data_IF_020656370250
#
_entry.id   IF_020656370250
#
_cell.length_a   1.000
_cell.length_b   1.000
_cell.length_c   1.000
_cell.angle_alpha   90.00
_cell.angle_beta   90.00
_cell.angle_gamma   90.00
#
_symmetry.space_group_name_H-M   'P 1'
#
loop_
_entity.id
_entity.type
_entity.pdbx_description
1 polymer ?
#
# COMPACT_ATOMS: atom_id res chain seq x y z
N UNK A 1 -22.61 -16.99 8.55
CA UNK A 1 -22.34 -16.38 6.95
C UNK A 1 -21.99 -17.54 6.13
N UNK A 2 -20.73 -17.91 5.83
CA UNK A 2 -20.35 -19.47 5.57
C UNK A 2 -20.79 -20.56 5.28
N UNK A 3 -21.18 -20.93 6.68
CA UNK A 3 -22.17 -22.13 6.87
C UNK A 3 -23.45 -21.92 6.37
N UNK A 4 -24.13 -20.73 6.58
CA UNK A 4 -25.79 -20.64 5.85
C UNK A 4 -25.84 -20.71 4.67
N UNK A 5 -24.43 -20.38 3.85
CA UNK A 5 -24.11 -20.43 2.10
C UNK A 5 -24.15 -21.80 1.86
N UNK A 6 -23.83 -22.50 3.01
CA UNK A 6 -23.67 -24.15 3.08
C UNK A 6 -21.84 -24.52 3.13
N UNK A 7 -20.93 -23.64 2.98
CA UNK A 7 -19.87 -24.71 3.09
C UNK A 7 -19.51 -25.70 4.02
N UNK A 8 -19.32 -26.34 3.61
CA UNK A 8 -18.59 -27.96 4.45
C UNK A 8 -17.67 -28.42 4.52
N UNK A 9 -16.65 -27.24 4.10
CA UNK A 9 -15.05 -27.47 4.17
C UNK A 9 -14.54 -26.90 5.25
N UNK A 10 -13.53 -27.25 5.74
CA UNK A 10 -12.98 -26.34 6.99
C UNK A 10 -12.08 -24.66 6.16
N UNK A 11 -12.52 -23.88 7.33
CA UNK A 11 -11.92 -22.70 6.57
C UNK A 11 -10.68 -22.24 7.21
N UNK A 12 -9.77 -22.03 6.39
CA UNK A 12 -8.38 -21.43 6.94
C UNK A 12 -7.90 -19.79 6.50
N UNK A 13 -7.07 -19.76 7.45
CA UNK A 13 -6.77 -18.25 7.49
C UNK A 13 -5.65 -17.96 6.81
N UNK A 14 -4.62 -17.17 6.26
CA UNK A 14 -3.19 -16.79 6.30
C UNK A 14 -2.74 -16.03 7.76
N UNK A 15 -1.14 -17.02 8.43
CA UNK A 15 -1.12 -15.84 9.74
C UNK A 15 0.67 -15.53 9.28
N UNK A 16 0.70 -14.76 9.60
CA UNK A 16 2.02 -13.67 9.85
C UNK A 16 3.35 -14.25 8.95
N UNK A 17 3.06 -16.08 9.60
CA UNK A 17 4.77 -16.22 8.84
C UNK A 17 4.11 -17.37 7.76
N UNK A 18 2.93 -16.85 7.03
CA UNK A 18 3.06 -17.55 5.32
C UNK A 18 2.01 -18.36 5.30
N UNK A 19 1.89 -19.51 6.57
CA UNK A 19 1.25 -20.39 6.86
C UNK A 19 -0.25 -20.74 6.71
N UNK A 20 -1.18 -21.73 7.12
CA UNK A 20 -2.44 -21.45 7.34
C UNK A 20 -2.73 -21.73 8.86
N UNK A 21 -3.09 -21.58 9.31
CA UNK A 21 -4.30 -21.59 10.56
C UNK A 21 -6.01 -21.81 10.58
N UNK A 22 -6.61 -22.69 11.29
CA UNK A 22 -8.36 -22.69 11.24
C UNK A 22 -8.52 -21.47 12.02
N UNK A 23 -9.77 -21.12 11.74
CA UNK A 23 -10.68 -19.85 12.32
C UNK A 23 -10.66 -20.10 13.59
N UNK A 24 -10.59 -20.90 14.57
CA UNK A 24 -11.21 -21.09 16.01
C UNK A 24 -9.66 -20.68 16.29
N UNK A 25 -8.52 -21.28 16.42
CA UNK A 25 -6.88 -20.64 16.34
C UNK A 25 -7.02 -19.24 16.30
N UNK A 26 -7.50 -18.94 14.93
CA UNK A 26 -7.40 -17.23 14.64
C UNK A 26 -7.78 -16.22 15.62
N UNK A 27 -9.19 -16.75 15.80
CA UNK A 27 -9.81 -16.10 17.13
C UNK A 27 -9.09 -16.27 18.54
N UNK A 28 -8.42 -17.11 18.81
CA UNK A 28 -7.79 -17.77 20.13
C UNK A 28 -6.53 -16.93 20.02
N UNK A 29 -5.75 -16.94 18.90
CA UNK A 29 -4.52 -16.09 18.87
C UNK A 29 -4.35 -15.19 17.52
N UNK A 30 -5.36 -13.85 17.54
CA UNK A 30 -5.83 -12.63 16.79
C UNK A 30 -4.25 -11.99 16.37
N UNK A 31 -3.03 -12.40 17.31
CA UNK A 31 -2.16 -11.42 17.17
C UNK A 31 -1.23 -11.86 15.70
N UNK A 32 -1.42 -13.08 15.70
CA UNK A 32 -0.87 -14.17 14.15
C UNK A 32 -1.54 -13.48 13.40
N UNK A 33 -2.81 -12.91 13.00
CA UNK A 33 -3.07 -12.04 11.71
C UNK A 33 -2.65 -11.10 11.37
N UNK A 34 -1.90 -10.14 12.11
CA UNK A 34 -1.01 -9.00 11.81
C UNK A 34 -0.38 -9.26 10.71
N UNK A 35 -0.19 -8.23 9.92
CA UNK A 35 0.25 -8.83 8.31
C UNK A 35 0.26 -9.48 7.98
N UNK A 36 -0.81 -10.34 7.87
CA UNK A 36 -1.08 -11.74 6.98
C UNK A 36 -1.18 -12.13 5.60
N UNK A 37 -2.22 -10.45 5.28
CA UNK A 37 -2.06 -10.27 3.79
C UNK A 37 -1.07 -10.35 3.00
N UNK A 38 0.08 -9.47 3.19
CA UNK A 38 1.38 -8.98 2.45
C UNK A 38 2.16 -10.45 2.80
N UNK A 39 1.86 -11.17 3.72
CA UNK A 39 2.81 -12.39 3.67
C UNK A 39 2.28 -13.38 2.94
N UNK A 40 1.01 -13.52 2.64
CA UNK A 40 0.29 -14.42 1.08
C UNK A 40 0.78 -13.80 0.49
N UNK A 41 0.59 -12.42 0.05
CA UNK A 41 1.38 -11.76 -1.44
C UNK A 41 3.08 -12.45 -1.41
N UNK A 42 3.65 -12.30 -0.16
CA UNK A 42 5.19 -12.90 -0.28
C UNK A 42 5.53 -14.53 -0.99
N UNK A 43 4.59 -15.31 0.06
CA UNK A 43 4.75 -17.03 -0.29
C UNK A 43 4.36 -16.94 -1.47
N UNK A 44 3.12 -16.24 -2.02
CA UNK A 44 2.60 -16.27 -3.81
C UNK A 44 4.05 -15.96 -4.55
N UNK A 45 4.78 -15.10 -4.34
CA UNK A 45 5.95 -14.42 -5.02
C UNK A 45 6.80 -15.56 -5.13
N UNK A 46 6.95 -16.24 -3.80
CA UNK A 46 8.37 -16.94 -3.70
C UNK A 46 7.73 -18.07 -4.74
N UNK A 47 6.76 -18.50 -4.90
CA UNK A 47 5.88 -19.94 -5.99
C UNK A 47 6.04 -19.58 -7.62
N UNK A 48 5.99 -18.48 -7.09
CA UNK A 48 6.08 -17.69 -8.77
C UNK A 48 7.45 -17.91 -9.55
N UNK A 49 8.26 -17.38 -8.50
CA UNK A 49 10.01 -17.00 -8.17
C UNK A 49 10.62 -18.76 -9.07
N UNK A 50 9.78 -19.24 -8.13
CA UNK A 50 10.49 -20.55 -8.26
C UNK A 50 9.60 -21.35 -9.55
N UNK A 51 8.50 -20.97 -10.62
CA UNK A 51 8.10 -21.50 -11.52
C UNK A 51 9.03 -20.73 -12.60
N UNK A 52 8.96 -19.81 -12.35
CA UNK A 52 10.33 -18.95 -13.58
C UNK A 52 11.75 -19.20 -12.98
N UNK A 53 12.23 -20.12 -12.01
CA UNK A 53 13.91 -20.35 -11.98
C UNK A 53 14.73 -19.14 -11.85
N UNK A 54 13.32 -17.85 -10.85
CA UNK A 54 14.39 -17.20 -10.32
C UNK A 54 14.67 -17.27 -9.07
N UNK A 55 16.33 -17.10 -8.70
CA UNK A 55 16.52 -17.14 -7.43
C UNK A 55 16.41 -16.29 -6.11
N UNK A 56 16.41 -14.95 -6.78
CA UNK A 56 16.79 -13.82 -6.18
C UNK A 56 15.52 -13.47 -6.64
N UNK A 57 14.40 -12.47 -5.96
CA UNK A 57 13.22 -11.25 -6.53
C UNK A 57 12.98 -10.54 -5.37
N UNK A 58 12.29 -9.51 -5.43
CA UNK A 58 12.00 -8.66 -4.59
C UNK A 58 10.42 -8.80 -5.00
N UNK A 59 9.42 -9.18 -4.10
CA UNK A 59 8.05 -8.63 -4.07
C UNK A 59 7.74 -7.39 -3.69
N UNK A 60 6.64 -6.89 -4.45
CA UNK A 60 6.90 -5.17 -4.02
C UNK A 60 5.42 -5.67 -4.47
N UNK A 61 4.58 -4.68 -3.34
CA UNK A 61 2.97 -4.22 -2.89
C UNK A 61 2.28 -3.22 -2.76
N UNK A 62 1.89 -2.02 -3.45
CA UNK A 62 1.61 -1.32 -2.81
C UNK A 62 0.05 -1.11 -2.84
N UNK A 63 -0.39 -0.70 -2.14
CA UNK A 63 -1.98 -0.29 -1.37
C UNK A 63 -2.32 1.18 -1.79
N UNK A 64 -3.35 1.19 -1.17
CA UNK A 64 -3.88 2.64 -1.34
C UNK A 64 -3.14 3.64 0.00
N UNK A 65 -2.40 3.04 0.77
CA UNK A 65 -1.77 3.21 2.27
C UNK A 65 -0.63 3.25 2.30
N UNK A 66 0.16 1.95 2.05
CA UNK A 66 1.37 1.83 2.03
C UNK A 66 2.23 0.80 0.99
N UNK A 67 3.00 0.70 0.68
CA UNK A 67 3.94 -0.33 -0.01
C UNK A 67 4.59 -1.52 0.72
N UNK A 68 4.76 -2.39 0.62
CA UNK A 68 5.01 -4.11 1.34
C UNK A 68 6.16 -4.37 0.13
N UNK A 69 7.33 -4.48 0.83
CA UNK A 69 8.85 -4.92 -0.03
C UNK A 69 9.31 -6.17 0.92
N UNK A 70 8.92 -7.45 -0.01
CA UNK A 70 10.07 -8.22 0.71
C UNK A 70 10.86 -9.35 -0.06
N UNK A 71 12.54 -8.95 0.45
CA UNK A 71 13.33 -10.31 -0.46
C UNK A 71 13.37 -11.86 -0.41
N UNK A 72 13.29 -12.05 -1.36
CA UNK A 72 12.70 -13.60 -1.53
C UNK A 72 14.62 -14.33 -2.29
N UNK A 73 15.06 -14.81 -1.81
CA UNK A 73 16.48 -16.01 -1.64
C UNK A 73 16.59 -17.22 -1.32
N UNK A 74 16.87 -17.99 -2.69
CA UNK A 74 16.13 -19.48 -2.99
C UNK A 74 14.82 -19.62 -3.08
N UNK A 75 13.61 -18.75 -3.11
CA UNK A 75 12.81 -19.46 -3.52
C UNK A 75 11.85 -19.08 -1.89
N UNK A 76 12.81 -18.38 -0.81
CA UNK A 76 12.15 -18.31 0.54
C UNK A 76 12.20 -17.35 0.92
N UNK A 77 10.90 -17.01 1.26
CA UNK A 77 10.61 -15.26 1.85
C UNK A 77 11.46 -15.61 3.40
N UNK A 78 12.38 -14.31 3.76
CA UNK A 78 13.00 -14.61 5.04
C UNK A 78 11.92 -14.22 6.22
N UNK A 79 12.05 -15.20 7.34
CA UNK A 79 11.67 -14.63 7.99
C UNK A 79 12.38 -14.45 9.41
N UNK A 80 11.71 -13.52 10.73
CA UNK A 80 12.06 -13.27 11.34
C UNK A 80 11.01 -13.87 12.92
N UNK A 81 11.15 -13.81 14.02
CA UNK A 81 10.79 -14.26 15.29
C UNK A 81 9.75 -13.31 16.35
N UNK A 82 10.59 -11.92 15.82
CA UNK A 82 10.37 -10.24 16.43
C UNK A 82 9.92 -9.67 15.56
N UNK A 83 8.68 -8.63 15.73
CA UNK A 83 8.63 -7.67 14.90
C UNK A 83 7.92 -6.20 15.69
N UNK A 84 7.94 -5.22 15.56
CA UNK A 84 7.33 -4.22 15.84
C UNK A 84 6.00 -3.29 15.19
N UNK A 85 5.20 -3.21 15.65
CA UNK A 85 3.91 -2.64 15.83
C UNK A 85 3.66 -1.19 16.26
N UNK A 86 2.80 -0.62 15.45
CA UNK A 86 2.24 0.97 16.02
C UNK A 86 3.47 1.55 16.26
N UNK A 87 4.71 1.89 15.43
CA UNK A 87 6.16 2.75 15.99
C UNK A 87 5.49 4.12 15.83
N UNK A 88 5.60 4.64 16.85
CA UNK A 88 5.09 6.31 16.62
C UNK A 88 6.32 7.34 15.90
N UNK A 89 7.16 6.53 15.64
CA UNK A 89 8.51 7.09 14.91
C UNK A 89 9.12 6.58 13.47
N UNK A 90 9.30 7.08 12.71
CA UNK A 90 9.73 6.52 11.25
C UNK A 90 10.95 6.12 11.56
N UNK A 91 11.18 4.79 11.33
CA UNK A 91 13.16 4.49 11.41
C UNK A 91 13.53 4.11 12.77
N UNK A 92 12.56 4.89 13.83
CA UNK A 92 13.32 4.38 15.28
C UNK A 92 12.72 2.88 15.68
N UNK A 93 13.89 2.09 15.73
CA UNK A 93 13.49 0.79 16.03
C UNK A 93 13.70 1.02 17.91
N UNK A 94 12.20 0.61 18.82
CA UNK A 94 12.33 0.56 19.66
C UNK A 94 10.62 1.52 19.78
N UNK A 95 10.20 2.51 18.73
CA UNK A 95 9.14 3.52 19.34
C UNK A 95 7.79 2.38 18.94
N UNK A 96 7.85 1.46 18.50
CA UNK A 96 6.80 0.52 18.50
C UNK A 96 6.41 -0.54 19.39
N UNK A 97 5.59 -1.53 20.05
CA UNK A 97 5.54 -2.53 20.57
C UNK A 97 5.52 -3.77 19.95
N UNK A 98 6.63 -4.52 20.58
CA UNK A 98 7.26 -5.81 20.44
C UNK A 98 6.21 -6.62 19.98
N UNK A 99 6.14 -7.45 19.36
CA UNK A 99 5.31 -9.17 19.01
C UNK A 99 6.51 -9.65 18.73
N UNK A 100 6.43 -11.41 19.72
CA UNK A 100 7.28 -12.22 19.31
C UNK A 100 6.16 -13.30 19.12
N UNK A 101 5.85 -13.76 17.57
CA UNK A 101 5.33 -14.36 16.77
C UNK A 101 6.33 -14.40 15.51
N UNK A 102 6.16 -15.50 15.25
CA UNK A 102 6.88 -15.73 13.58
C UNK A 102 5.86 -15.08 12.45
N UNK A 103 7.04 -13.94 11.54
CA UNK A 103 6.72 -13.57 10.92
C UNK A 103 7.47 -13.52 9.59
N UNK A 104 7.22 -13.03 7.99
CA UNK A 104 8.10 -12.84 6.94
C UNK A 104 8.02 -11.50 7.00
N UNK A 105 9.86 -11.15 6.96
CA UNK A 105 10.51 -10.09 7.34
C UNK A 105 9.93 -9.22 6.04
N UNK A 106 10.31 -8.33 6.16
CA UNK A 106 9.36 -6.72 5.24
C UNK A 106 9.41 -5.86 5.28
N UNK A 107 10.13 -4.81 4.74
CA UNK A 107 10.02 -3.34 4.52
C UNK A 107 8.97 -2.85 3.89
N UNK A 108 8.23 -1.80 5.01
CA UNK A 108 7.30 -1.15 4.55
C UNK A 108 7.13 0.44 4.54
N UNK A 109 7.24 0.98 3.47
CA UNK A 109 7.40 2.11 2.90
C UNK A 109 5.92 3.02 2.88
N UNK A 110 5.82 3.98 3.96
CA UNK A 110 4.73 4.46 4.03
C UNK A 110 4.24 5.81 3.28
N UNK A 111 3.81 5.12 2.07
CA UNK A 111 3.79 5.70 0.68
C UNK A 111 2.98 4.57 0.16
N UNK A 112 2.02 5.44 -0.58
CA UNK A 112 0.02 4.60 -1.33
C UNK A 112 -0.46 5.41 -2.10
N UNK A 113 -1.27 4.96 -3.14
CA UNK A 113 -2.38 5.43 -3.95
C UNK A 113 -2.53 6.49 -3.43
N UNK A 114 -3.23 6.32 -1.95
CA UNK A 114 -3.68 7.53 -1.57
C UNK A 114 -3.11 8.51 -0.69
N UNK A 115 -1.31 8.57 -0.39
CA UNK A 115 -0.82 9.43 -0.05
C UNK A 115 -0.90 10.73 -0.57
N UNK A 116 -1.16 11.63 0.41
CA UNK A 116 -1.26 13.01 0.00
C UNK A 116 -0.16 13.73 0.14
N UNK A 117 -0.16 14.44 -1.58
CA UNK A 117 0.91 15.29 -2.43
C UNK A 117 0.54 16.90 -1.41
N UNK A 118 1.98 17.48 -1.07
CA UNK A 118 2.03 18.72 -0.32
C UNK A 118 3.48 19.13 -0.70
N UNK A 119 3.91 20.65 -0.61
CA UNK A 119 4.98 21.19 -0.86
C UNK A 119 5.34 22.13 0.95
N UNK A 120 6.54 21.21 1.05
CA UNK A 120 7.27 21.63 2.23
C UNK A 120 7.29 23.40 2.40
N UNK A 121 8.12 23.63 3.53
CA UNK A 121 8.29 24.62 3.91
C UNK A 121 9.81 25.26 3.11
N UNK A 122 10.43 24.49 2.20
CA UNK A 122 11.48 24.70 1.44
C UNK A 122 11.24 24.59 -0.16
N UNK A 123 9.76 24.75 -0.25
CA UNK A 123 9.45 24.58 -1.94
C UNK A 123 9.73 22.86 -2.37
N UNK A 124 9.69 21.78 -2.06
CA UNK A 124 9.65 20.74 -2.29
C UNK A 124 8.47 20.09 -2.31
N UNK A 125 8.45 18.85 -3.27
CA UNK A 125 7.25 18.02 -3.36
C UNK A 125 7.26 17.36 -2.37
N UNK A 126 6.83 16.65 -1.37
CA UNK A 126 6.29 15.37 -0.19
C UNK A 126 4.84 15.14 -0.47
N UNK A 127 5.40 13.16 -0.29
CA UNK A 127 4.08 12.48 -0.45
C UNK A 127 3.79 11.72 0.98
N UNK A 128 2.64 11.63 1.24
CA UNK A 128 2.62 11.25 2.91
C UNK A 128 2.87 12.24 3.69
N UNK A 129 3.50 12.16 5.52
CA UNK A 129 2.45 10.53 5.21
C UNK A 129 1.28 9.83 5.88
N UNK A 130 0.64 11.38 5.36
CA UNK A 130 -0.83 11.16 5.59
C UNK A 130 -1.42 10.39 4.76
N UNK A 131 -2.57 9.94 4.55
CA UNK A 131 -2.93 8.63 3.03
C UNK A 131 -5.04 9.75 2.88
N UNK A 132 -4.86 9.60 2.64
CA UNK A 132 -6.70 10.34 1.63
C UNK A 132 -7.31 8.83 2.12
N UNK A 133 -6.94 7.65 2.42
CA UNK A 133 -7.69 6.50 2.36
C UNK A 133 -8.82 5.95 1.03
N UNK A 134 -9.71 5.19 1.56
CA UNK A 134 -10.78 5.76 0.69
C UNK A 134 -12.21 5.96 0.69
N UNK A 135 -11.92 6.77 1.82
CA UNK A 135 -13.37 7.26 2.34
C UNK A 135 -12.48 8.93 2.82
N UNK A 136 -12.66 10.39 3.08
CA UNK A 136 -13.09 10.86 1.61
C UNK A 136 -12.33 10.08 0.20
N UNK A 137 -11.45 9.78 0.66
CA UNK A 137 -10.49 8.74 -0.89
C UNK A 137 -9.66 9.89 -1.15
N UNK A 138 -9.04 9.80 -2.26
CA UNK A 138 -7.93 10.89 -3.34
C UNK A 138 -9.50 11.77 -4.03
N UNK A 139 -8.73 12.72 -4.42
CA UNK A 139 -9.88 13.92 -5.19
C UNK A 139 -10.66 12.87 -6.66
N UNK A 140 -9.85 12.23 -7.28
CA UNK A 140 -10.35 11.68 -8.35
C UNK A 140 -12.11 11.01 -7.71
N UNK A 141 -11.87 10.56 -6.61
CA UNK A 141 -12.86 9.61 -6.49
C UNK A 141 -14.19 10.36 -6.25
N UNK A 142 -14.65 11.56 -6.38
CA UNK A 142 -15.82 12.29 -6.32
C UNK A 142 -16.81 12.25 -4.74
N UNK A 143 -15.72 12.07 -4.00
CA UNK A 143 -16.44 11.52 -2.41
C UNK A 143 -16.44 12.90 -1.42
N UNK A 144 -15.81 14.33 -1.83
CA UNK A 144 -15.34 15.09 -1.22
C UNK A 144 -13.85 15.06 -1.15
N UNK A 145 -13.04 14.11 -1.02
CA UNK A 145 -11.81 14.55 -0.83
C UNK A 145 -11.47 15.68 -1.58
N UNK A 146 -10.42 16.59 -0.95
CA UNK A 146 -9.88 17.71 -1.77
C UNK A 146 -8.33 17.61 -2.56
N UNK A 147 -7.61 16.97 -1.43
CA UNK A 147 -6.13 17.15 -1.37
C UNK A 147 -5.65 16.03 -2.44
N UNK A 148 -4.82 16.56 -3.58
CA UNK A 148 -4.32 15.45 -4.17
C UNK A 148 -3.58 14.25 -3.85
N UNK A 149 -3.80 13.06 -4.23
CA UNK A 149 -2.98 11.73 -3.57
C UNK A 149 -2.32 11.56 -5.11
N UNK A 150 -1.71 10.33 -4.57
CA UNK A 150 -0.56 9.92 -5.97
C UNK A 150 -1.62 9.06 -7.22
N UNK A 151 -3.21 8.59 -6.03
CA UNK A 151 -3.96 8.07 -7.55
C UNK A 151 -4.26 9.60 -8.46
N UNK A 152 -4.33 10.33 -7.88
CA UNK A 152 -4.64 11.84 -8.66
C UNK A 152 -3.65 12.14 -9.56
N UNK A 153 -2.08 11.89 -9.25
CA UNK A 153 -1.47 12.28 -10.44
C UNK A 153 -1.20 11.14 -11.45
N UNK A 154 -2.05 9.57 -10.95
CA UNK A 154 -1.56 8.63 -11.94
C UNK A 154 -2.83 9.23 -12.65
N UNK A 155 -4.02 9.36 -12.86
CA UNK A 155 -4.76 9.60 -13.44
C UNK A 155 -4.94 10.61 -14.17
N UNK A 156 -4.11 12.23 -13.86
CA UNK A 156 -3.89 13.15 -14.94
C UNK A 156 -2.58 12.87 -15.71
N UNK A 157 -1.49 11.55 -15.31
CA UNK A 157 -0.97 11.77 -16.43
C UNK A 157 -1.12 10.42 -17.27
N UNK A 158 -2.65 10.02 -17.25
CA UNK A 158 -3.50 8.93 -17.96
C UNK A 158 -2.83 7.75 -17.63
N UNK A 159 -2.21 7.05 -16.37
CA UNK A 159 -1.74 5.56 -16.41
C UNK A 159 -2.99 5.30 -16.05
N UNK A 160 -4.37 6.01 -15.24
CA UNK A 160 -5.67 5.22 -14.55
C UNK A 160 -6.77 5.51 -15.99
N UNK A 161 -7.62 4.33 -16.50
CA UNK A 161 -8.74 4.89 -17.01
C UNK A 161 -9.64 4.78 -16.61
N UNK A 162 -10.23 6.41 -16.49
CA UNK A 162 -11.66 7.03 -15.31
C UNK A 162 -12.80 6.39 -15.46
N UNK A 163 -12.88 5.89 -16.56
CA UNK A 163 -14.13 5.35 -16.22
C UNK A 163 -14.19 3.31 -16.60
N UNK A 164 -12.95 3.17 -16.03
CA UNK A 164 -13.08 1.67 -15.82
C UNK A 164 -12.33 1.36 -14.06
N UNK A 165 -11.95 2.21 -13.67
CA UNK A 165 -11.21 2.17 -12.05
C UNK A 165 -12.25 0.85 -11.15
N UNK A 166 -11.65 0.40 -10.83
CA UNK A 166 -12.07 -0.77 -9.87
C UNK A 166 -12.91 -1.51 -10.68
N UNK A 167 -12.84 -1.52 -11.85
CA UNK A 167 -13.97 -2.72 -12.91
C UNK A 167 -15.09 -1.85 -12.54
N UNK A 168 -14.70 -0.48 -13.11
CA UNK A 168 -15.95 0.31 -13.17
C UNK A 168 -16.81 0.62 -12.17
N UNK A 169 -16.41 0.21 -11.09
CA UNK A 169 -16.93 0.44 -9.59
C UNK A 169 -17.20 1.74 -8.76
N UNK A 170 -16.12 2.55 -9.42
CA UNK A 170 -15.65 4.04 -9.21
C UNK A 170 -15.55 4.44 -10.85
N UNK A 171 -16.12 5.78 -10.86
CA UNK A 171 -15.95 6.79 -12.27
C UNK A 171 -14.94 7.66 -11.77
N UNK A 172 -14.03 7.94 -11.95
CA UNK A 172 -13.21 8.62 -11.74
C UNK A 172 -12.86 10.32 -12.52
N UNK A 173 -13.03 11.35 -11.45
CA UNK A 173 -13.20 12.71 -12.10
C UNK A 173 -11.77 13.30 -12.27
N UNK A 174 -11.49 13.33 -13.97
CA UNK A 174 -10.07 13.39 -14.20
C UNK A 174 -9.76 15.49 -13.59
N UNK A 175 -11.07 16.02 -13.94
CA UNK A 175 -11.06 17.93 -13.66
C UNK A 175 -10.67 17.93 -11.90
N UNK A 176 -11.67 17.12 -11.20
CA UNK A 176 -11.44 17.21 -9.23
C UNK A 176 -9.78 16.85 -9.20
N UNK A 177 -9.21 15.99 -9.54
CA UNK A 177 -7.57 15.72 -9.84
C UNK A 177 -6.83 17.15 -9.81
N UNK A 178 -7.27 17.42 -11.24
CA UNK A 178 -6.41 18.48 -11.85
C UNK A 178 -6.38 19.91 -11.27
N UNK A 179 -7.45 20.32 -10.48
CA UNK A 179 -7.56 21.03 -9.75
C UNK A 179 -7.45 20.82 -8.33
N UNK A 180 -7.11 19.49 -7.89
CA UNK A 180 -6.72 19.43 -6.54
C UNK A 180 -4.81 19.68 -6.54
N UNK A 181 -4.78 18.98 -7.69
CA UNK A 181 -2.83 18.88 -7.90
C UNK A 181 -2.53 20.61 -7.96
N UNK A 182 -3.09 21.11 -9.03
CA UNK A 182 -3.06 22.74 -9.21
C UNK A 182 -2.91 23.67 -7.85
N UNK A 183 -3.92 23.44 -7.01
CA UNK A 183 -4.17 24.32 -5.70
C UNK A 183 -3.39 23.68 -4.58
N UNK A 184 -2.99 22.42 -4.15
CA UNK A 184 -1.95 22.36 -3.44
C UNK A 184 -0.77 22.31 -3.68
N UNK A 185 -0.70 21.95 -4.82
CA UNK A 185 0.85 22.12 -5.24
C UNK A 185 1.75 22.95 -6.68
N UNK A 186 0.70 23.08 -7.64
CA UNK A 186 1.34 23.54 -8.66
C UNK A 186 1.32 24.93 -8.57
N UNK A 187 0.53 25.83 -7.96
CA UNK A 187 0.17 26.76 -7.42
C UNK A 187 1.35 27.80 -6.70
N UNK A 188 2.04 26.62 -5.88
CA UNK A 188 3.11 27.27 -5.12
C UNK A 188 4.30 27.14 -5.84
N UNK A 189 4.53 26.51 -6.64
CA UNK A 189 5.61 26.23 -7.52
C UNK A 189 5.57 26.92 -8.96
N UNK A 190 4.81 27.40 -9.51
CA UNK A 190 4.38 27.75 -10.59
C UNK A 190 4.47 26.92 -11.87
N UNK A 191 3.80 25.21 -11.67
CA UNK A 191 3.40 24.90 -12.50
C UNK A 191 2.61 24.38 -13.18
N UNK A 192 1.90 23.88 -14.02
CA UNK A 192 0.79 23.34 -14.83
C UNK A 192 0.13 22.20 -14.01
N UNK A 193 -0.89 21.46 -14.16
CA UNK A 193 -1.49 20.56 -13.56
C UNK A 193 -0.94 19.03 -13.81
N UNK A 194 -0.48 19.04 -15.38
CA UNK A 194 0.78 17.68 -16.06
C UNK A 194 1.81 17.45 -15.26
N UNK A 195 2.45 18.76 -14.79
CA UNK A 195 3.73 19.25 -14.56
C UNK A 195 3.83 19.10 -13.57
N UNK A 196 2.96 19.19 -12.48
CA UNK A 196 3.05 18.99 -11.33
C UNK A 196 2.81 17.33 -10.86
N UNK A 197 1.73 16.99 -11.67
CA UNK A 197 1.60 15.37 -11.38
C UNK A 197 2.65 14.78 -11.66
N UNK A 198 3.39 14.48 -13.33
CA UNK A 198 4.95 14.43 -12.97
C UNK A 198 5.70 14.34 -12.07
N UNK A 199 6.08 15.76 -11.25
CA UNK A 199 6.79 15.81 -10.33
C UNK A 199 6.20 15.05 -8.70
N UNK A 200 4.94 15.23 -8.58
CA UNK A 200 4.72 14.23 -7.55
C UNK A 200 4.43 12.45 -7.92
N UNK A 201 4.59 12.39 -8.83
CA UNK A 201 5.01 11.09 -9.19
C UNK A 201 6.35 10.58 -8.94
N UNK A 202 7.23 11.47 -9.61
CA UNK A 202 8.94 11.28 -9.89
C UNK A 202 9.19 11.14 -7.86
N UNK A 203 8.37 11.79 -7.04
CA UNK A 203 9.30 11.64 -5.51
C UNK A 203 8.54 10.62 -5.06
N UNK A 204 7.59 10.03 -5.53
CA UNK A 204 6.92 8.68 -5.13
C UNK A 204 7.76 7.69 -5.82
N UNK A 205 8.30 7.73 -6.73
CA UNK A 205 8.85 6.69 -7.41
C UNK A 205 10.36 6.77 -6.51
N UNK A 206 11.20 7.74 -6.65
CA UNK A 206 12.22 7.84 -5.61
C UNK A 206 11.94 7.17 -4.28
N UNK A 207 11.41 7.81 -3.88
CA UNK A 207 11.57 7.35 -2.36
C UNK A 207 11.26 5.63 -2.20
N UNK A 208 10.21 5.37 -3.65
CA UNK A 208 10.31 3.72 -3.67
C UNK A 208 11.33 2.83 -3.95
N UNK A 209 12.30 3.74 -4.93
CA UNK A 209 13.69 2.92 -5.21
C UNK A 209 15.10 2.61 -4.32
#
# INVERSE_FOLDING_TARGET
RLKDMGAGCPVFMIHSGGGLISVETASEFPVRLVESGPAGGAIFAADIARRFGLEKVVSYDMGGTTAKICLIVDFAPRTARTFEVARTYRFSKGSGMPISIPVIEMIEIGAGGGSIAWVDAMGRIQTGPESAGSEPGPACYGRGGKRPAITDADLVLGKLDPDNFAGGAIKLDTVASEQAILREVGERLSLNALATAFGICEVVDENMA
#
